data_IF_311469089561
#
_entry.id   IF_311469089561
#
_cell.length_a   1.000
_cell.length_b   1.000
_cell.length_c   1.000
_cell.angle_alpha   90.00
_cell.angle_beta   90.00
_cell.angle_gamma   90.00
#
_symmetry.space_group_name_H-M   'P 1'
#
loop_
_entity.id
_entity.type
_entity.pdbx_description
1 polymer ?
#
# COMPACT_ATOMS: atom_id res chain seq x y z
N UNK A 1 -13.26 19.57 -2.44
CA UNK A 1 -13.01 20.21 -1.11
C UNK A 1 -11.76 20.39 -1.00
N UNK A 2 -11.21 21.42 -0.50
CA UNK A 2 -10.42 22.35 -0.17
C UNK A 2 -9.31 21.64 0.74
N UNK A 3 -8.60 21.11 0.89
CA UNK A 3 -7.88 21.04 2.77
C UNK A 3 -7.52 22.14 3.30
N UNK A 4 -7.84 22.28 4.60
CA UNK A 4 -7.39 23.40 5.53
C UNK A 4 -5.95 23.84 5.48
N UNK A 5 -5.72 25.04 5.19
CA UNK A 5 -4.32 25.88 5.33
C UNK A 5 -3.44 24.99 6.62
N UNK A 6 -2.06 25.40 5.65
CA UNK A 6 -1.35 24.44 6.70
C UNK A 6 -1.11 24.94 8.03
N UNK A 7 -1.87 24.53 9.22
CA UNK A 7 -1.47 25.33 10.58
C UNK A 7 0.32 25.75 10.73
N UNK A 8 0.40 26.99 10.47
CA UNK A 8 1.66 26.84 11.16
C UNK A 8 2.13 27.11 12.37
N UNK A 9 1.45 26.35 13.29
CA UNK A 9 1.29 26.10 14.83
C UNK A 9 1.22 24.97 15.58
N UNK A 10 2.42 24.14 15.62
CA UNK A 10 2.30 23.43 16.49
C UNK A 10 1.88 21.91 15.75
N UNK A 11 2.39 20.92 15.13
CA UNK A 11 2.44 19.69 14.66
C UNK A 11 3.27 19.09 16.18
N UNK A 12 3.10 18.84 17.10
CA UNK A 12 3.82 18.01 17.85
C UNK A 12 4.85 17.17 17.43
N UNK A 13 5.92 18.27 18.30
CA UNK A 13 7.30 18.05 17.90
C UNK A 13 8.06 16.63 18.10
N UNK A 14 6.82 15.52 18.32
CA UNK A 14 7.41 14.07 18.69
C UNK A 14 6.90 13.45 17.27
N UNK A 15 7.88 12.75 16.53
CA UNK A 15 8.03 12.06 15.78
C UNK A 15 7.37 11.19 15.51
N UNK A 16 6.28 10.85 14.49
CA UNK A 16 5.18 9.58 14.62
C UNK A 16 6.31 7.90 13.77
N UNK A 17 6.07 7.08 14.72
CA UNK A 17 6.88 5.88 13.39
C UNK A 17 5.33 4.92 13.33
N UNK A 18 5.57 4.64 11.83
CA UNK A 18 5.06 3.45 11.40
C UNK A 18 5.73 2.29 11.38
N UNK A 19 5.09 1.19 11.71
CA UNK A 19 5.48 -0.09 11.43
C UNK A 19 4.65 -1.24 10.62
N UNK A 20 5.12 -1.33 9.61
CA UNK A 20 4.42 -2.01 8.29
C UNK A 20 4.16 -1.25 7.12
N UNK A 21 4.62 -1.06 5.76
CA UNK A 21 4.93 -1.01 5.12
C UNK A 21 3.90 -1.47 3.48
N UNK A 22 3.22 -2.05 4.57
CA UNK A 22 1.71 -2.52 3.75
C UNK A 22 0.94 -1.27 3.15
N UNK A 23 -0.77 -1.53 2.84
CA UNK A 23 -1.25 -1.07 1.95
C UNK A 23 -2.31 0.49 2.56
N UNK A 24 -2.53 0.01 4.37
CA UNK A 24 -2.92 0.51 5.21
C UNK A 24 -1.67 1.53 5.70
N UNK A 25 -0.27 0.96 6.62
CA UNK A 25 0.82 1.82 6.63
C UNK A 25 1.32 2.51 5.93
N UNK A 26 1.72 2.47 4.81
CA UNK A 26 1.97 3.28 3.64
C UNK A 26 1.00 4.43 3.64
N UNK A 27 -0.44 4.18 3.32
CA UNK A 27 -1.19 5.22 3.04
C UNK A 27 -1.68 6.14 4.52
N UNK A 28 -1.34 5.86 5.92
CA UNK A 28 -1.66 6.60 6.87
C UNK A 28 -0.12 7.17 7.14
N UNK A 29 1.08 6.93 6.57
CA UNK A 29 2.41 7.37 6.72
C UNK A 29 2.33 8.52 5.84
N UNK A 30 1.67 8.58 5.00
CA UNK A 30 1.20 9.98 3.64
C UNK A 30 0.07 10.88 4.40
N UNK A 31 -0.98 10.34 4.67
CA UNK A 31 -1.63 11.19 5.82
C UNK A 31 -0.96 12.00 6.62
N UNK A 32 -0.47 11.28 7.42
CA UNK A 32 0.40 12.05 9.10
C UNK A 32 1.64 12.81 7.97
N UNK A 33 2.47 12.82 6.75
CA UNK A 33 3.17 12.94 6.11
C UNK A 33 2.60 14.33 5.83
N UNK A 34 1.85 14.32 4.96
CA UNK A 34 0.92 15.22 4.44
C UNK A 34 0.18 16.66 5.71
N UNK A 35 0.00 15.86 7.29
CA UNK A 35 -0.31 16.80 7.62
C UNK A 35 0.70 17.65 8.89
N UNK A 36 1.98 17.35 8.09
CA UNK A 36 2.74 17.71 8.62
C UNK A 36 3.57 17.26 9.77
N UNK A 37 3.67 16.01 9.84
CA UNK A 37 4.30 15.16 11.22
C UNK A 37 5.33 14.65 10.60
N UNK A 38 6.73 14.80 10.95
CA UNK A 38 7.93 13.79 11.10
C UNK A 38 7.22 12.63 11.06
N UNK A 39 7.08 11.65 10.26
CA UNK A 39 6.94 10.37 9.94
C UNK A 39 7.94 9.41 9.40
N UNK A 40 8.86 8.63 10.17
CA UNK A 40 9.61 7.38 10.03
C UNK A 40 8.67 6.05 9.72
N UNK A 41 8.43 5.42 8.91
CA UNK A 41 7.94 4.08 8.67
C UNK A 41 9.41 3.13 8.51
N UNK A 42 8.70 2.00 9.08
CA UNK A 42 9.31 0.35 9.00
C UNK A 42 8.78 -0.33 8.63
N UNK A 43 9.55 -1.32 7.88
CA UNK A 43 9.11 -2.66 7.34
C UNK A 43 10.10 -3.44 7.29
N UNK A 44 9.64 -4.50 7.88
CA UNK A 44 10.76 -5.65 7.96
C UNK A 44 10.94 -6.51 7.05
N UNK A 45 10.13 -6.10 5.72
CA UNK A 45 10.49 -7.06 4.33
C UNK A 45 11.68 -5.96 3.68
N UNK A 46 12.47 -7.26 3.23
CA UNK A 46 12.96 -5.73 2.07
C UNK A 46 11.99 -5.19 0.85
N UNK A 47 12.55 -4.06 0.23
CA UNK A 47 11.66 -3.38 -0.48
C UNK A 47 11.37 -4.48 -1.63
N UNK A 48 9.96 -4.15 -2.00
CA UNK A 48 9.49 -4.77 -3.13
C UNK A 48 9.67 -4.22 -4.59
N UNK A 49 10.37 -2.70 -4.34
CA UNK A 49 11.03 -2.70 -5.76
C UNK A 49 12.08 -2.40 -6.06
N UNK A 50 13.06 -2.75 -4.65
CA UNK A 50 14.22 -3.21 -5.31
C UNK A 50 14.64 -4.49 -6.09
N UNK A 51 13.48 -5.57 -6.93
CA UNK A 51 13.66 -6.07 -7.46
C UNK A 51 13.95 -7.76 -7.12
N UNK A 52 13.33 -8.31 -6.59
CA UNK A 52 13.58 -9.96 -6.32
C UNK A 52 12.97 -10.73 -7.67
N UNK A 53 14.19 -11.28 -8.59
CA UNK A 53 13.15 -11.41 -9.81
C UNK A 53 12.21 -12.42 -10.16
N UNK A 54 11.68 -11.85 -11.36
CA UNK A 54 10.26 -12.48 -11.44
C UNK A 54 10.97 -14.25 -12.03
N UNK A 55 10.84 -14.99 -11.03
CA UNK A 55 10.49 -16.18 -11.12
C UNK A 55 9.17 -16.50 -12.08
N UNK A 56 9.83 -16.11 -13.79
CA UNK A 56 9.00 -17.14 -14.59
C UNK A 56 9.70 -18.49 -14.96
N UNK A 57 9.10 -19.29 -13.89
CA UNK A 57 9.03 -20.85 -14.37
C UNK A 57 9.03 -21.73 -13.36
N UNK A 58 8.80 -23.33 -13.37
CA UNK A 58 7.61 -24.18 -12.90
C UNK A 58 7.53 -24.34 -11.56
N UNK A 59 6.63 -24.87 -11.09
CA UNK A 59 6.58 -24.88 -9.37
C UNK A 59 7.04 -26.20 -8.80
N UNK A 60 8.26 -26.67 -9.19
CA UNK A 60 8.87 -28.35 -9.05
C UNK A 60 9.61 -27.66 -8.31
N UNK A 61 9.28 -28.54 -6.60
CA UNK A 61 9.59 -28.62 -6.02
C UNK A 61 11.11 -28.84 -5.56
N UNK A 62 11.82 -27.72 -4.58
CA UNK A 62 12.85 -27.61 -3.55
C UNK A 62 13.32 -26.88 -2.72
N UNK A 63 12.99 -25.22 -3.47
CA UNK A 63 13.78 -23.99 -2.94
C UNK A 63 12.84 -23.30 -2.22
N UNK A 64 12.07 -24.24 -1.48
CA UNK A 64 10.97 -24.04 -0.30
C UNK A 64 11.68 -23.61 1.22
N UNK A 65 12.72 -23.97 1.47
CA UNK A 65 13.72 -23.61 2.79
C UNK A 65 14.01 -21.96 3.03
N UNK A 66 14.30 -21.18 1.52
CA UNK A 66 14.98 -20.24 1.83
C UNK A 66 14.40 -19.40 1.00
N UNK A 67 13.15 -19.66 0.62
CA UNK A 67 11.67 -18.53 0.38
C UNK A 67 11.12 -17.97 1.17
N UNK A 68 11.24 -18.30 2.80
CA UNK A 68 10.60 -18.15 4.04
C UNK A 68 11.24 -16.18 4.22
N UNK A 69 11.90 -15.37 3.98
CA UNK A 69 12.53 -14.13 3.80
C UNK A 69 11.80 -13.53 3.04
N UNK A 70 11.49 -13.86 1.54
CA UNK A 70 10.20 -13.30 0.84
C UNK A 70 8.96 -13.91 1.08
N UNK A 71 8.48 -13.16 2.29
CA UNK A 71 7.22 -13.60 3.23
C UNK A 71 6.10 -13.23 2.10
N UNK A 72 5.83 -14.72 1.64
CA UNK A 72 4.44 -14.46 0.78
C UNK A 72 3.62 -14.20 0.23
N UNK A 73 3.51 -13.83 -0.79
CA UNK A 73 2.83 -12.62 -1.99
C UNK A 73 1.63 -13.08 -1.52
N UNK A 74 0.67 -12.63 -0.25
CA UNK A 74 -0.70 -12.48 0.39
C UNK A 74 -1.16 -11.94 -1.15
N UNK A 75 -2.68 -12.57 -1.44
CA UNK A 75 -3.14 -12.35 -2.45
C UNK A 75 -2.65 -11.82 -3.56
N UNK A 76 -2.47 -12.70 -5.04
CA UNK A 76 -2.15 -11.56 -6.24
C UNK A 76 -3.16 -10.73 -6.43
N UNK A 77 -4.40 -10.45 -6.46
CA UNK A 77 -5.16 -9.51 -6.63
C UNK A 77 -6.01 -9.17 -5.86
N UNK A 78 -6.29 -8.25 -5.22
CA UNK A 78 -7.16 -7.60 -3.98
C UNK A 78 -8.38 -6.76 -4.72
N UNK A 79 -9.84 -6.86 -4.43
CA UNK A 79 -11.01 -6.24 -4.11
C UNK A 79 -10.92 -4.76 -4.11
N UNK A 80 -10.57 -3.72 -4.71
CA UNK A 80 -10.87 -2.54 -4.31
C UNK A 80 -12.38 -1.63 -4.36
N UNK A 81 -12.66 -1.40 -3.05
CA UNK A 81 -13.94 -0.72 -3.03
C UNK A 81 -14.02 0.65 -2.80
N UNK A 82 -14.95 1.53 -2.83
CA UNK A 82 -15.62 2.61 -2.76
C UNK A 82 -15.00 3.29 -1.59
N UNK A 83 -14.61 2.68 -0.48
CA UNK A 83 -14.24 3.09 0.70
C UNK A 83 -12.57 3.45 0.63
N UNK A 84 -11.66 2.43 0.00
CA UNK A 84 -10.46 2.24 -0.19
C UNK A 84 -9.88 3.54 -1.37
N UNK A 85 -11.02 3.70 -2.10
CA UNK A 85 -10.40 4.30 -3.35
C UNK A 85 -10.73 5.86 -2.82
N UNK A 86 -11.61 6.51 -1.99
CA UNK A 86 -11.58 7.70 -1.32
C UNK A 86 -10.64 7.73 -0.28
N UNK A 87 -10.25 6.70 0.53
CA UNK A 87 -9.04 6.87 1.06
C UNK A 87 -7.66 7.28 0.69
N UNK A 88 -7.69 6.68 -0.71
CA UNK A 88 -6.28 7.37 -1.66
C UNK A 88 -6.48 8.38 -2.04
N UNK A 89 -7.51 8.94 -2.52
CA UNK A 89 -8.10 10.28 -3.13
C UNK A 89 -8.02 11.47 -2.08
N UNK A 90 -8.67 11.24 -0.73
CA UNK A 90 -8.06 12.05 -0.14
C UNK A 90 -6.26 12.57 0.50
N UNK A 91 -5.62 11.64 0.31
CA UNK A 91 -3.73 11.75 -0.03
C UNK A 91 -3.97 12.34 -1.37
N UNK A 92 -4.31 11.84 -2.38
CA UNK A 92 -3.64 12.35 -3.56
C UNK A 92 -4.47 11.88 -4.67
N UNK A 93 -5.53 12.68 -5.48
CA UNK A 93 -6.34 12.35 -6.71
C UNK A 93 -6.00 11.76 -7.92
N UNK A 94 -4.64 11.93 -7.94
CA UNK A 94 -4.02 11.68 -9.22
C UNK A 94 -3.69 10.05 -9.12
N UNK A 95 -2.77 9.70 -7.69
CA UNK A 95 -2.54 8.33 -7.22
C UNK A 95 -4.09 7.26 -7.33
N UNK A 96 -4.54 7.83 -6.95
CA UNK A 96 -6.01 7.00 -7.02
C UNK A 96 -6.69 6.66 -8.43
N UNK A 97 -6.34 7.65 -9.29
CA UNK A 97 -6.29 7.80 -11.03
C UNK A 97 -5.62 6.50 -11.04
N UNK A 98 -4.28 6.51 -10.45
CA UNK A 98 -3.25 5.81 -11.17
C UNK A 98 -3.21 4.15 -11.08
N UNK A 99 -4.33 4.26 -9.53
CA UNK A 99 -4.61 2.87 -9.16
C UNK A 99 -5.61 2.06 -9.80
N UNK A 100 -6.70 3.05 -10.59
CA UNK A 100 -7.76 2.02 -11.18
C UNK A 100 -7.38 2.37 -12.60
N UNK A 101 -6.26 2.81 -13.03
CA UNK A 101 -6.11 2.65 -14.53
C UNK A 101 -5.44 0.97 -14.48
N UNK A 102 -4.65 0.25 -13.56
CA UNK A 102 -4.33 -0.86 -13.08
C UNK A 102 -5.37 -1.91 -13.05
N UNK A 103 -6.46 -0.97 -12.83
CA UNK A 103 -7.62 -2.20 -12.10
C UNK A 103 -8.43 -2.76 -13.10
N UNK A 104 -9.17 -4.32 -12.84
CA UNK A 104 -10.16 -5.10 -13.22
C UNK A 104 -11.54 -4.47 -12.67
N UNK A 105 -12.29 -3.84 -13.10
CA UNK A 105 -13.34 -3.84 -13.03
C UNK A 105 -14.48 -5.06 -12.99
N UNK A 106 -15.37 -4.84 -11.69
CA UNK A 106 -15.94 -6.38 -11.01
C UNK A 106 -17.47 -5.88 -11.05
N UNK A 107 -18.26 -6.10 -11.88
CA UNK A 107 -19.62 -5.17 -11.76
C UNK A 107 -20.48 -6.58 -11.27
N UNK A 108 -20.50 -7.68 -10.64
CA UNK A 108 -21.26 -8.70 -9.99
C UNK A 108 -20.51 -9.56 -10.00
N UNK A 109 -21.24 -10.55 -9.23
CA UNK A 109 -20.65 -11.81 -8.54
C UNK A 109 -20.98 -13.04 -9.93
N UNK A 110 -20.13 -13.76 -10.47
CA UNK A 110 -20.59 -15.17 -11.10
C UNK A 110 -20.81 -15.86 -10.29
N UNK A 111 -21.70 -16.78 -9.86
CA UNK A 111 -21.93 -17.71 -9.56
C UNK A 111 -22.08 -19.43 -10.45
N UNK A 112 -20.97 -19.86 -9.80
CA UNK A 112 -21.17 -21.28 -10.80
C UNK A 112 -21.45 -22.33 -9.95
N UNK A 113 -22.41 -23.00 -10.44
CA UNK A 113 -23.71 -24.15 -9.90
C UNK A 113 -23.04 -25.65 -10.15
#
# INVERSE_FOLDING_TARGET
>A
LSLPPRCSGMASSLPVSVVGGGPAGSLAALMLARRGYAVRLFEGREDPRSGAPRVEGPQDADASLLKSASASKRSINLALSHRGLCAIARVDEALAKRVLEEAVPMRGRIIHG
#
